data_IF_001818109607
#
_entry.id   IF_001818109607
#
_cell.length_a   1.000
_cell.length_b   1.000
_cell.length_c   1.000
_cell.angle_alpha   90.00
_cell.angle_beta   90.00
_cell.angle_gamma   90.00
#
_symmetry.space_group_name_H-M   'P 1'
#
loop_
_entity.id
_entity.type
_entity.pdbx_description
1 polymer ?
#
# COMPACT_ATOMS: atom_id res chain seq x y z
N UNK A 1 22.18 -30.79 11.98
CA UNK A 1 21.04 -30.82 11.15
C UNK A 1 19.81 -30.08 11.80
N UNK A 2 19.53 -29.05 10.96
CA UNK A 2 17.89 -28.05 11.66
C UNK A 2 17.61 -28.84 10.56
N UNK A 3 16.48 -29.13 10.89
CA UNK A 3 14.89 -29.32 9.76
C UNK A 3 14.38 -28.07 9.36
N UNK A 4 14.59 -27.74 8.45
CA UNK A 4 13.99 -26.19 7.64
C UNK A 4 12.39 -26.61 7.55
N UNK A 5 12.12 -25.92 8.58
CA UNK A 5 10.17 -25.82 8.88
C UNK A 5 9.93 -25.25 7.14
N UNK A 6 9.25 -25.91 5.91
CA UNK A 6 8.53 -25.45 5.10
C UNK A 6 7.84 -24.17 5.14
N UNK A 7 7.81 -23.03 4.29
CA UNK A 7 6.71 -22.26 4.65
C UNK A 7 5.28 -22.62 4.02
N UNK A 8 4.72 -22.16 5.63
CA UNK A 8 2.89 -22.43 5.51
C UNK A 8 2.40 -21.39 4.57
N UNK A 9 1.93 -21.65 3.25
CA UNK A 9 0.62 -20.62 2.71
C UNK A 9 -0.11 -19.75 3.52
N UNK A 10 -0.64 -20.33 4.42
CA UNK A 10 -1.39 -19.33 5.40
C UNK A 10 -0.13 -17.83 5.74
N UNK A 11 1.02 -18.12 6.15
CA UNK A 11 1.35 -17.03 6.59
C UNK A 11 1.61 -15.78 5.73
N UNK A 12 1.52 -15.77 4.23
CA UNK A 12 1.72 -14.67 3.57
C UNK A 12 0.81 -13.62 4.01
N UNK A 13 -0.43 -13.72 4.28
CA UNK A 13 -1.61 -13.40 4.18
C UNK A 13 -2.13 -12.35 4.98
N UNK A 14 -1.36 -11.66 6.23
CA UNK A 14 -1.89 -11.55 7.34
C UNK A 14 -1.51 -10.17 7.16
N UNK A 15 -0.24 -9.73 6.87
CA UNK A 15 1.04 -8.52 6.88
C UNK A 15 0.51 -6.87 6.15
N UNK A 16 -0.47 -6.94 5.42
CA UNK A 16 -1.17 -5.84 4.31
C UNK A 16 -2.42 -5.23 5.40
N UNK A 17 -1.81 -4.94 6.19
CA UNK A 17 -3.48 -3.83 6.98
C UNK A 17 -4.84 -4.65 7.75
N UNK A 18 -4.35 -5.72 8.63
CA UNK A 18 -5.12 -6.13 9.11
C UNK A 18 -4.75 -6.39 11.30
N UNK A 19 -5.89 -5.66 11.47
CA UNK A 19 -6.34 -5.93 12.66
C UNK A 19 -7.83 -6.43 12.85
N UNK A 20 -7.35 -7.48 13.51
CA UNK A 20 -8.91 -8.94 12.71
C UNK A 20 -9.50 -8.87 14.57
N UNK A 21 -10.05 -8.68 15.30
CA UNK A 21 -10.49 -9.09 16.33
C UNK A 21 -11.00 -10.42 16.37
N UNK A 22 -10.62 -11.33 17.47
CA UNK A 22 -11.38 -12.84 17.48
C UNK A 22 -12.77 -13.07 17.50
N UNK A 23 -13.04 -13.59 16.89
CA UNK A 23 -14.59 -14.07 16.83
C UNK A 23 -14.80 -15.84 17.07
N UNK A 24 -15.46 -16.00 18.06
CA UNK A 24 -15.64 -17.39 18.78
C UNK A 24 -16.60 -18.05 17.87
N UNK A 25 -16.26 -19.35 17.43
CA UNK A 25 -17.39 -20.45 16.60
C UNK A 25 -18.39 -20.49 17.68
N UNK A 26 -19.98 -20.49 16.38
CA UNK A 26 -20.80 -20.83 16.77
C UNK A 26 -21.82 -21.67 15.94
N UNK A 27 -22.21 -23.06 16.53
CA UNK A 27 -22.54 -23.58 15.55
C UNK A 27 -24.08 -22.95 14.64
N UNK A 28 -24.48 -23.64 13.42
CA UNK A 28 -24.97 -23.16 12.64
C UNK A 28 -26.15 -24.21 13.09
N UNK A 29 -27.86 -23.50 13.21
CA UNK A 29 -28.64 -23.92 12.41
C UNK A 29 -29.91 -22.98 11.86
N UNK A 30 -30.72 -23.96 10.74
CA UNK A 30 -31.23 -23.79 9.45
C UNK A 30 -32.34 -22.20 9.92
N UNK A 31 -32.09 -21.40 9.43
CA UNK A 31 -33.19 -20.00 9.29
C UNK A 31 -34.24 -20.46 8.07
N UNK A 32 -35.41 -20.27 8.47
CA UNK A 32 -36.75 -20.16 7.74
C UNK A 32 -36.89 -18.74 6.84
N UNK A 33 -36.80 -18.52 5.31
CA UNK A 33 -37.48 -17.10 4.22
C UNK A 33 -38.42 -16.60 5.29
N UNK A 34 -38.10 -15.01 5.29
CA UNK A 34 -39.05 -14.27 5.20
C UNK A 34 -38.25 -13.25 4.34
N UNK A 35 -39.17 -12.41 3.28
CA UNK A 35 -38.95 -11.68 2.68
C UNK A 35 -39.46 -10.37 2.91
N UNK A 36 -38.11 -9.30 2.61
CA UNK A 36 -38.48 -7.93 2.91
C UNK A 36 -37.63 -6.97 3.19
N UNK A 37 -36.90 -5.90 2.39
CA UNK A 37 -36.17 -4.46 2.74
C UNK A 37 -34.35 -5.05 3.13
N UNK A 38 -33.64 -5.47 2.32
CA UNK A 38 -32.63 -5.22 3.08
C UNK A 38 -32.08 -3.14 2.77
N UNK A 39 -32.64 -2.88 4.10
CA UNK A 39 -31.13 -1.52 4.77
C UNK A 39 -30.33 -2.78 5.38
N UNK A 40 -28.57 -2.55 4.40
CA UNK A 40 -27.75 -3.35 5.48
C UNK A 40 -27.69 -2.38 6.67
N UNK A 41 -28.08 -3.05 7.81
CA UNK A 41 -27.44 -2.46 9.33
C UNK A 41 -26.59 -2.46 9.30
N UNK A 42 -25.12 -2.28 8.67
CA UNK A 42 -23.97 -2.08 8.68
C UNK A 42 -24.01 -1.00 10.16
N UNK A 43 -23.64 -0.82 11.48
CA UNK A 43 -23.20 0.14 12.01
C UNK A 43 -22.37 1.21 11.95
N UNK A 44 -22.72 2.40 11.42
CA UNK A 44 -21.76 3.41 10.94
C UNK A 44 -20.05 3.41 11.50
N UNK A 45 -19.88 3.33 10.76
CA UNK A 45 -17.80 3.38 11.33
C UNK A 45 -17.23 4.45 11.66
N UNK A 46 -16.92 4.23 12.76
CA UNK A 46 -16.42 5.30 13.65
C UNK A 46 -15.19 5.13 13.56
N UNK A 47 -14.23 6.28 12.86
CA UNK A 47 -12.52 5.94 13.16
C UNK A 47 -12.27 7.30 12.59
N UNK A 48 -10.86 7.33 12.27
CA UNK A 48 -9.86 8.46 11.85
C UNK A 48 -9.49 8.26 10.59
N UNK A 49 -9.17 9.28 10.15
CA UNK A 49 -8.46 9.22 7.97
C UNK A 49 -7.31 9.84 8.61
N UNK A 50 -6.03 9.70 8.18
CA UNK A 50 -4.67 10.58 7.87
C UNK A 50 -4.46 10.77 6.51
N UNK A 51 -4.39 11.69 6.24
CA UNK A 51 -4.12 11.99 5.02
C UNK A 51 -3.21 13.19 4.54
N UNK A 52 -1.65 12.12 3.85
CA UNK A 52 -0.54 13.04 2.86
C UNK A 52 -1.28 13.96 2.08
N UNK A 53 -0.69 15.21 1.97
CA UNK A 53 -0.89 16.18 0.21
C UNK A 53 0.58 17.08 0.52
N UNK A 54 0.90 17.06 -0.88
CA UNK A 54 2.00 17.73 -1.39
C UNK A 54 1.78 18.40 -2.52
N UNK A 55 1.69 19.33 -2.48
CA UNK A 55 1.47 20.13 -3.08
C UNK A 55 2.15 21.34 -4.16
N UNK A 56 3.21 20.84 -3.75
CA UNK A 56 4.31 21.97 -3.94
C UNK A 56 4.54 23.41 -3.90
N UNK A 57 3.66 24.20 -3.12
CA UNK A 57 3.10 25.30 -2.69
C UNK A 57 3.35 25.67 -1.02
N UNK A 58 3.36 24.63 -0.83
CA UNK A 58 4.00 25.53 0.75
C UNK A 58 2.82 24.84 2.04
N UNK A 59 2.04 24.65 1.24
CA UNK A 59 0.66 23.20 2.38
C UNK A 59 0.50 22.09 2.61
N UNK A 60 2.19 21.51 2.27
CA UNK A 60 2.17 20.16 2.37
C UNK A 60 2.21 19.62 3.90
N UNK A 61 1.46 18.64 4.39
CA UNK A 61 1.17 18.13 5.22
C UNK A 61 0.15 16.83 5.40
N UNK A 62 -0.08 16.34 7.23
CA UNK A 62 -0.78 15.46 7.08
C UNK A 62 -2.26 16.35 7.75
N UNK A 63 -2.92 15.90 6.90
CA UNK A 63 -4.44 16.34 7.85
C UNK A 63 -5.17 14.93 8.50
N UNK A 64 -5.91 15.37 9.60
CA UNK A 64 -6.34 14.23 10.75
C UNK A 64 -8.02 14.02 10.25
N UNK A 65 -8.39 13.79 10.29
CA UNK A 65 -10.26 13.78 9.88
C UNK A 65 -10.80 12.75 11.20
N UNK A 66 -11.86 13.24 11.46
CA UNK A 66 -12.62 12.41 11.95
C UNK A 66 -13.80 11.68 11.10
N UNK A 67 -13.96 10.16 11.27
CA UNK A 67 -14.96 9.63 10.45
C UNK A 67 -16.11 9.20 11.16
N UNK A 68 -17.29 9.92 10.83
CA UNK A 68 -18.77 9.22 11.48
C UNK A 68 -19.66 8.95 10.33
N UNK A 69 -20.01 7.28 10.39
CA UNK A 69 -20.18 6.61 8.80
C UNK A 69 -19.62 7.33 7.69
N UNK A 70 -20.34 8.52 7.12
CA UNK A 70 -20.03 8.18 5.81
C UNK A 70 -19.73 10.18 5.84
N UNK A 71 -19.30 10.88 6.81
CA UNK A 71 -19.44 11.86 7.07
C UNK A 71 -17.83 12.36 7.86
N UNK A 72 -17.02 12.64 7.02
CA UNK A 72 -15.57 13.32 7.41
C UNK A 72 -15.52 14.66 7.97
N UNK A 73 -15.01 14.98 9.16
CA UNK A 73 -14.71 16.05 10.08
C UNK A 73 -13.27 16.08 9.89
N UNK A 74 -12.87 17.45 9.48
CA UNK A 74 -12.20 17.78 9.18
C UNK A 74 -10.96 18.19 11.15
N UNK A 75 -10.07 17.44 11.62
CA UNK A 75 -9.85 18.04 13.11
C UNK A 75 -8.30 18.64 13.20
N UNK A 76 -7.13 18.26 12.30
CA UNK A 76 -5.99 18.46 12.46
C UNK A 76 -5.59 19.13 11.25
N UNK A 77 -4.21 20.01 10.41
CA UNK A 77 -3.56 19.70 10.03
C UNK A 77 -1.99 19.80 10.70
N UNK A 78 -0.92 19.02 10.33
CA UNK A 78 -0.03 19.40 10.44
C UNK A 78 1.03 19.56 9.27
N UNK A 79 2.26 20.46 9.53
CA UNK A 79 3.66 20.34 8.22
C UNK A 79 4.16 18.99 8.25
N UNK A 80 3.84 18.58 7.08
CA UNK A 80 5.11 17.77 6.88
C UNK A 80 5.79 17.79 5.48
N UNK A 81 6.81 17.52 5.20
CA UNK A 81 7.59 17.67 3.56
C UNK A 81 7.44 16.76 2.94
N UNK A 82 6.60 16.87 1.86
CA UNK A 82 6.13 15.46 0.73
C UNK A 82 5.55 14.69 1.07
N UNK A 83 4.82 14.27 1.84
CA UNK A 83 4.26 13.20 2.45
C UNK A 83 3.71 11.76 1.72
N UNK A 84 4.29 10.56 1.10
CA UNK A 84 4.33 10.31 0.16
C UNK A 84 3.45 8.35 0.78
N UNK A 85 3.98 8.13 1.72
CA UNK A 85 3.30 6.81 2.00
C UNK A 85 3.42 6.78 3.56
N UNK A 86 2.43 6.69 4.17
CA UNK A 86 1.80 6.87 5.56
C UNK A 86 1.18 5.38 5.78
N UNK A 87 1.74 4.92 6.82
CA UNK A 87 1.12 3.51 7.64
C UNK A 87 0.79 3.02 9.06
N UNK A 88 0.14 2.85 9.28
CA UNK A 88 -0.20 2.53 10.60
C UNK A 88 0.73 1.34 11.21
N UNK A 89 1.18 1.79 12.63
CA UNK A 89 1.99 0.64 13.45
C UNK A 89 1.27 -0.65 13.40
N UNK A 90 1.21 -1.76 13.65
CA UNK A 90 0.36 -2.80 13.90
C UNK A 90 -0.71 -2.52 15.09
N UNK A 91 -0.07 -2.12 16.37
CA UNK A 91 -1.19 -1.94 17.29
C UNK A 91 -1.74 -0.87 17.18
N UNK A 92 -2.13 0.20 15.79
CA UNK A 92 -2.59 1.51 15.61
C UNK A 92 -2.71 2.72 16.73
N UNK A 93 -1.60 2.66 17.39
CA UNK A 93 -0.83 3.81 18.74
C UNK A 93 0.04 4.95 17.91
N UNK A 94 0.39 4.42 16.68
CA UNK A 94 1.88 5.33 15.41
C UNK A 94 1.26 5.44 14.38
N UNK A 95 1.69 5.98 13.77
CA UNK A 95 1.22 6.84 12.33
C UNK A 95 2.56 6.87 11.76
N UNK A 96 3.02 6.05 10.77
CA UNK A 96 4.69 6.08 10.28
C UNK A 96 4.18 7.31 9.06
N UNK A 97 4.60 7.89 8.38
CA UNK A 97 5.01 9.00 7.42
C UNK A 97 6.73 9.05 6.58
N UNK A 98 6.15 8.55 5.33
CA UNK A 98 7.72 8.65 4.37
C UNK A 98 7.51 10.46 3.69
N UNK A 99 8.75 10.82 3.90
CA UNK A 99 8.84 12.10 3.52
C UNK A 99 9.70 12.10 1.65
N UNK A 100 9.54 12.29 0.60
CA UNK A 100 10.16 12.05 -0.78
C UNK A 100 10.51 13.49 -0.84
N UNK A 101 11.41 13.80 -0.08
CA UNK A 101 12.54 15.22 -0.47
C UNK A 101 14.03 14.09 -0.82
N UNK A 102 14.41 15.43 -1.62
CA UNK A 102 15.78 15.24 -2.12
C UNK A 102 17.02 15.44 -1.25
N UNK A 103 16.43 16.44 -0.10
CA UNK A 103 17.70 17.35 1.09
C UNK A 103 17.02 17.02 2.27
N UNK A 104 17.75 16.95 3.38
CA UNK A 104 17.42 17.18 4.88
C UNK A 104 18.30 17.57 5.37
N UNK A 105 18.64 18.55 6.13
CA UNK A 105 19.35 19.47 7.05
C UNK A 105 20.72 19.26 6.01
N UNK A 106 20.60 20.31 4.79
CA UNK A 106 21.52 20.15 3.84
C UNK A 106 22.37 18.71 3.78
N UNK A 107 21.62 17.85 3.90
CA UNK A 107 22.52 16.41 3.19
C UNK A 107 21.64 15.56 2.13
N UNK A 108 21.83 14.63 1.55
CA UNK A 108 20.97 14.01 0.07
C UNK A 108 20.33 12.84 0.93
N UNK A 109 19.17 13.28 1.50
CA UNK A 109 18.64 12.28 2.32
C UNK A 109 17.03 12.42 2.38
N UNK A 110 15.99 11.87 2.02
CA UNK A 110 15.03 11.64 3.07
C UNK A 110 14.70 11.52 4.76
N UNK A 111 13.48 11.00 4.82
CA UNK A 111 13.19 11.29 5.95
C UNK A 111 11.75 10.30 6.48
N UNK A 112 11.81 9.97 7.81
CA UNK A 112 10.44 9.39 8.05
C UNK A 112 10.18 9.79 9.54
N UNK A 113 9.16 10.12 9.43
CA UNK A 113 8.12 10.83 10.65
C UNK A 113 7.42 9.48 11.42
N UNK A 114 7.42 9.82 12.59
CA UNK A 114 6.68 9.10 14.01
C UNK A 114 5.70 9.67 14.25
N UNK A 115 4.45 9.22 14.34
CA UNK A 115 3.74 10.00 15.16
C UNK A 115 2.70 9.30 16.06
N UNK A 116 2.69 10.19 17.37
CA UNK A 116 1.82 9.17 18.53
C UNK A 116 0.19 9.46 18.01
N UNK A 117 -1.17 8.85 17.91
CA UNK A 117 -1.88 8.77 17.81
C UNK A 117 -3.12 8.93 19.07
N UNK A 118 -3.58 9.69 19.22
CA UNK A 118 -4.22 9.65 20.49
C UNK A 118 -5.49 9.16 20.38
N UNK A 119 -5.45 8.29 21.47
CA UNK A 119 -6.69 7.24 21.52
C UNK A 119 -8.14 7.52 21.51
N UNK A 120 -8.48 9.01 22.17
CA UNK A 120 -9.80 9.61 21.97
C UNK A 120 -10.19 10.02 20.98
N UNK A 121 -9.13 11.14 20.68
CA UNK A 121 -9.75 12.04 19.13
C UNK A 121 -9.11 12.20 18.25
N UNK A 122 -7.88 10.59 17.73
CA UNK A 122 -6.87 10.54 16.72
C UNK A 122 -5.91 11.59 16.04
N UNK A 123 -5.75 12.44 16.86
CA UNK A 123 -4.87 13.40 16.90
C UNK A 123 -3.17 13.13 17.09
N UNK A 124 -2.43 13.90 16.19
CA UNK A 124 -1.33 13.50 16.05
C UNK A 124 -0.20 14.52 16.68
N UNK A 125 0.45 13.24 17.11
CA UNK A 125 1.99 14.25 18.31
C UNK A 125 3.18 13.72 17.69
N UNK A 126 3.97 14.81 17.37
CA UNK A 126 5.25 14.54 16.62
C UNK A 126 5.79 13.38 17.74
N UNK A 127 6.78 12.14 17.41
CA UNK A 127 7.37 11.61 18.46
C UNK A 127 8.77 12.16 17.87
N UNK A 128 9.31 11.89 16.91
CA UNK A 128 10.61 11.68 16.26
C UNK A 128 10.37 12.38 14.54
N UNK A 129 11.80 12.84 13.92
CA UNK A 129 11.76 12.34 12.26
C UNK A 129 13.03 11.99 12.68
N UNK A 130 13.50 10.86 11.85
CA UNK A 130 14.25 9.68 11.79
C UNK A 130 15.14 9.97 10.40
N UNK A 131 16.22 10.73 9.94
CA UNK A 131 16.75 10.73 8.63
C UNK A 131 16.64 9.48 8.02
N UNK A 132 16.70 9.39 6.82
CA UNK A 132 17.56 8.23 6.01
C UNK A 132 19.04 7.84 5.99
N UNK A 133 20.04 7.01 5.39
CA UNK A 133 20.80 7.47 4.83
C UNK A 133 21.37 8.04 4.06
N UNK A 134 22.77 8.24 3.98
CA UNK A 134 22.89 9.65 2.98
C UNK A 134 22.71 8.82 1.90
N UNK A 135 22.59 9.66 0.58
CA UNK A 135 22.54 9.06 -0.47
C UNK A 135 20.84 8.31 -0.73
N UNK A 136 20.09 7.81 0.44
CA UNK A 136 18.46 8.29 0.48
C UNK A 136 17.68 8.67 0.26
N UNK A 137 17.48 9.44 -0.82
CA UNK A 137 17.19 10.66 -1.55
C UNK A 137 15.49 9.44 -1.95
N UNK A 138 14.72 10.95 -2.11
CA UNK A 138 13.56 10.00 -3.00
C UNK A 138 12.25 9.01 -2.39
N UNK A 139 12.76 9.05 -0.88
CA UNK A 139 11.95 7.38 -0.06
C UNK A 139 10.42 7.85 -0.76
N UNK A 140 10.49 6.46 -1.31
CA UNK A 140 9.09 6.16 -2.14
C UNK A 140 7.42 5.59 -1.06
N UNK A 141 7.83 4.52 -0.13
CA UNK A 141 7.22 3.41 0.02
C UNK A 141 8.12 2.83 1.32
N UNK A 142 7.16 2.56 2.51
CA UNK A 142 7.95 1.61 3.46
C UNK A 142 6.66 0.35 3.91
N UNK A 143 7.20 -0.74 4.16
CA UNK A 143 6.48 -1.47 5.71
C UNK A 143 6.46 -1.44 6.38
N UNK A 144 5.77 -1.90 7.61
CA UNK A 144 6.19 -2.58 8.90
C UNK A 144 6.49 -3.58 9.05
N UNK A 145 6.93 -3.93 9.84
CA UNK A 145 6.69 -5.45 10.05
C UNK A 145 5.83 -6.48 10.97
N UNK A 146 5.16 -7.05 10.66
CA UNK A 146 4.13 -7.68 11.68
C UNK A 146 4.02 -7.72 12.93
N UNK A 147 5.57 -7.75 13.35
CA UNK A 147 5.57 -7.98 14.86
C UNK A 147 5.47 -6.34 15.00
N UNK A 148 5.79 -5.14 14.34
CA UNK A 148 5.60 -3.91 14.52
C UNK A 148 6.99 -3.48 15.21
N UNK A 149 8.27 -4.30 14.98
CA UNK A 149 9.59 -3.66 15.26
C UNK A 149 9.99 -3.27 14.42
N UNK A 150 10.37 -3.11 13.10
CA UNK A 150 11.20 -2.49 12.35
C UNK A 150 9.98 -2.09 11.49
N UNK A 151 10.59 -0.99 10.55
CA UNK A 151 10.28 -0.41 9.32
C UNK A 151 11.23 -0.30 8.19
N UNK A 152 10.74 -1.23 7.03
CA UNK A 152 11.34 -0.99 5.92
C UNK A 152 11.20 -0.03 4.92
N UNK A 153 12.15 1.03 4.50
CA UNK A 153 11.89 1.89 3.57
C UNK A 153 12.61 1.55 2.10
N UNK A 154 11.84 1.78 1.15
CA UNK A 154 12.22 1.56 -0.49
C UNK A 154 12.33 3.31 -0.93
N UNK A 155 13.70 3.11 -0.93
CA UNK A 155 14.21 4.46 -1.69
C UNK A 155 14.66 4.65 -3.45
N UNK A 156 13.96 5.40 -3.65
CA UNK A 156 13.74 5.16 -5.32
C UNK A 156 14.58 5.86 -5.69
N UNK A 157 15.08 7.44 -5.60
CA UNK A 157 15.86 7.87 -5.56
C UNK A 157 17.57 7.83 -5.54
N UNK A 158 17.42 7.38 -4.26
CA UNK A 158 18.93 6.38 -3.81
C UNK A 158 19.14 5.40 -4.31
N UNK A 159 18.31 4.42 -4.89
CA UNK A 159 18.52 3.24 -5.03
C UNK A 159 18.71 2.24 -4.17
N UNK A 160 18.06 2.02 -2.80
CA UNK A 160 18.13 1.48 -1.73
C UNK A 160 17.21 0.60 -0.99
N UNK A 161 17.32 -0.38 -0.04
CA UNK A 161 16.27 -0.28 1.27
C UNK A 161 17.25 0.12 2.42
N UNK A 162 16.37 0.96 3.43
CA UNK A 162 16.43 1.09 4.71
C UNK A 162 16.20 0.59 5.58
N UNK A 163 16.77 -0.22 6.68
CA UNK A 163 16.04 -0.81 7.85
C UNK A 163 15.81 -0.36 8.67
N UNK A 164 14.86 0.18 9.70
CA UNK A 164 14.92 0.96 11.05
C UNK A 164 14.15 0.66 12.09
N UNK A 165 14.49 0.01 13.10
CA UNK A 165 14.14 -0.56 14.14
C UNK A 165 13.13 0.89 15.05
N UNK A 166 12.47 -0.03 15.41
CA UNK A 166 10.93 0.70 16.12
C UNK A 166 11.35 0.48 17.60
N UNK A 167 10.92 1.44 18.33
CA UNK A 167 11.11 1.66 19.80
C UNK A 167 9.86 1.01 20.75
N UNK A 168 9.70 0.47 21.59
CA UNK A 168 8.37 0.34 22.30
C UNK A 168 7.20 1.22 22.14
N UNK A 169 7.82 2.53 22.35
CA UNK A 169 7.04 3.55 22.38
C UNK A 169 6.77 3.99 20.89
N UNK A 170 7.33 3.45 19.54
CA UNK A 170 6.83 3.09 18.40
C UNK A 170 7.61 3.99 17.70
N UNK A 171 8.78 5.15 18.29
CA UNK A 171 9.21 5.97 18.10
C UNK A 171 10.63 5.50 17.00
N UNK A 172 10.46 6.24 15.52
CA UNK A 172 12.00 5.03 14.88
C UNK A 172 13.21 5.68 15.48
N UNK A 173 13.84 4.45 15.15
CA UNK A 173 15.21 4.82 15.58
C UNK A 173 16.16 5.19 14.59
N UNK A 174 17.44 4.89 14.55
CA UNK A 174 18.61 5.20 13.45
C UNK A 174 18.32 3.55 12.69
N UNK A 175 18.98 4.14 10.90
CA UNK A 175 18.85 3.40 10.05
C UNK A 175 19.74 1.85 10.44
N UNK A 176 19.69 0.88 10.83
CA UNK A 176 20.37 -0.48 11.24
C UNK A 176 20.78 -1.54 10.21
N UNK A 177 20.19 -1.49 8.78
CA UNK A 177 21.12 -1.93 7.61
C UNK A 177 20.86 -1.19 6.88
N UNK A 178 21.63 -1.21 5.53
CA UNK A 178 21.15 -0.23 3.97
C UNK A 178 21.54 -1.16 2.92
N UNK A 179 20.62 -1.38 2.64
CA UNK A 179 20.75 -3.07 1.15
C UNK A 179 20.28 -1.62 -0.05
N UNK A 180 22.00 -1.52 -0.92
CA UNK A 180 21.97 -0.84 -2.13
C UNK A 180 21.79 -1.57 -2.91
N UNK A 181 20.71 -1.39 -3.90
CA UNK A 181 20.39 -2.43 -5.42
C UNK A 181 21.15 -1.54 -6.20
N UNK A 182 21.86 -2.36 -7.45
CA UNK A 182 22.81 -2.17 -8.62
C UNK A 182 22.30 -2.37 -9.73
N UNK A 183 22.17 -2.05 -10.97
CA UNK A 183 21.85 -2.47 -12.14
C UNK A 183 21.01 -1.09 -13.13
N UNK A 184 20.47 -1.19 -14.01
CA UNK A 184 19.75 -0.52 -14.67
C UNK A 184 18.91 -1.78 -15.75
N UNK A 185 18.19 -1.13 -16.15
CA UNK A 185 16.96 -1.66 -17.34
C UNK A 185 16.91 -1.05 -18.56
N UNK A 186 16.45 -1.47 -19.35
CA UNK A 186 16.08 -1.38 -20.92
C UNK A 186 15.88 0.31 -21.22
N UNK A 187 14.71 1.01 -20.08
CA UNK A 187 14.05 1.99 -20.94
C UNK A 187 15.53 3.08 -20.62
N UNK A 188 15.31 4.23 -21.74
CA UNK A 188 16.64 4.70 -22.05
C UNK A 188 16.36 5.92 -21.04
N UNK A 189 15.37 6.59 -20.99
CA UNK A 189 15.28 7.98 -19.60
C UNK A 189 14.56 7.47 -18.17
N UNK A 190 14.30 6.25 -18.09
CA UNK A 190 13.80 5.93 -16.78
C UNK A 190 14.43 5.03 -15.72
N UNK A 191 14.81 4.24 -16.39
CA UNK A 191 15.90 3.07 -15.95
C UNK A 191 17.47 2.97 -16.18
N UNK A 192 18.46 4.12 -15.93
CA UNK A 192 19.61 4.12 -15.82
C UNK A 192 20.40 3.66 -14.64
N UNK A 193 19.40 3.57 -13.50
CA UNK A 193 19.86 3.03 -11.96
C UNK A 193 18.55 2.32 -11.71
N UNK A 194 18.88 1.53 -10.19
CA UNK A 194 17.53 0.89 -9.54
C UNK A 194 17.16 2.11 -9.31
N UNK A 195 15.71 1.57 -8.92
CA UNK A 195 15.06 2.65 -8.52
C UNK A 195 13.38 1.91 -7.37
N UNK A 196 14.48 1.34 -6.31
CA UNK A 196 13.10 0.59 -5.24
C UNK A 196 12.14 1.21 -5.07
N UNK A 197 10.35 0.83 -5.34
CA UNK A 197 9.55 1.05 -5.42
C UNK A 197 8.69 0.86 -4.30
N UNK A 198 8.15 -0.28 -4.28
CA UNK A 198 7.11 -0.81 -2.99
C UNK A 198 7.63 -1.91 -2.34
N UNK A 199 8.05 -2.32 -1.40
CA UNK A 199 7.97 -3.01 0.06
C UNK A 199 6.64 -3.89 0.39
N UNK A 200 6.67 -4.94 0.65
CA UNK A 200 6.01 -5.66 1.35
C UNK A 200 6.09 -6.80 2.33
N UNK A 201 6.17 -6.79 3.53
CA UNK A 201 6.22 -8.28 4.73
C UNK A 201 5.05 -9.32 4.01
N UNK A 202 5.48 -10.28 4.17
CA UNK A 202 4.34 -11.90 4.32
C UNK A 202 3.70 -11.27 5.64
N UNK A 203 3.00 -12.09 6.08
CA UNK A 203 2.21 -12.06 7.50
C UNK A 203 2.70 -12.78 8.32
N UNK A 204 3.97 -13.63 8.52
CA UNK A 204 4.76 -14.27 9.48
C UNK A 204 5.95 -12.84 9.57
N UNK A 205 5.92 -11.94 8.80
CA UNK A 205 7.25 -10.96 8.87
C UNK A 205 8.82 -11.80 9.04
N UNK A 206 8.70 -13.19 7.90
CA UNK A 206 10.10 -13.25 7.67
C UNK A 206 10.39 -13.53 6.34
N UNK A 207 9.75 -12.83 5.26
CA UNK A 207 9.71 -12.45 4.16
C UNK A 207 9.21 -11.05 3.57
N UNK A 208 10.19 -10.68 2.79
CA UNK A 208 9.58 -9.23 2.09
C UNK A 208 10.08 -9.43 0.70
N UNK A 209 8.61 -8.79 -0.30
CA UNK A 209 8.73 -9.01 -1.68
C UNK A 209 8.94 -7.13 -1.85
N UNK A 210 9.61 -7.30 -3.14
CA UNK A 210 9.98 -5.24 -3.12
C UNK A 210 9.79 -5.49 -4.56
N UNK A 211 9.47 -4.46 -5.41
CA UNK A 211 9.54 -3.89 -6.53
C UNK A 211 10.76 -3.01 -7.27
N UNK A 212 11.18 -3.29 -7.70
CA UNK A 212 12.62 -2.41 -8.41
C UNK A 212 12.22 -2.17 -9.75
N UNK A 213 11.60 -0.62 -10.35
CA UNK A 213 11.34 0.17 -11.33
C UNK A 213 12.25 0.11 -12.33
N UNK A 214 13.61 0.55 -11.47
CA UNK A 214 14.91 0.99 -12.42
C UNK A 214 15.26 -0.46 -13.42
N UNK A 215 15.18 -1.51 -12.73
CA UNK A 215 15.92 -2.38 -13.00
C UNK A 215 15.24 -3.95 -13.50
N UNK A 216 13.52 -3.57 -13.66
CA UNK A 216 12.57 -4.55 -13.92
C UNK A 216 12.66 -5.99 -13.12
N UNK A 217 13.03 -5.44 -12.07
CA UNK A 217 13.40 -6.87 -10.94
C UNK A 217 12.00 -6.29 -9.61
N UNK A 218 11.53 -8.02 -9.51
CA UNK A 218 10.40 -8.18 -8.35
C UNK A 218 11.84 -8.85 -7.18
N UNK A 219 11.95 -8.37 -6.28
CA UNK A 219 12.90 -9.57 -5.36
C UNK A 219 12.25 -9.76 -4.30
N UNK A 220 12.72 -10.88 -3.82
CA UNK A 220 12.49 -11.59 -2.78
C UNK A 220 13.22 -11.93 -1.46
N UNK A 221 12.98 -11.20 -0.62
CA UNK A 221 14.58 -11.49 1.03
C UNK A 221 13.67 -12.15 1.76
N UNK A 222 14.58 -12.63 2.40
CA UNK A 222 14.13 -13.08 4.38
C UNK A 222 14.73 -12.23 5.33
N UNK A 223 13.60 -11.92 6.20
CA UNK A 223 14.20 -10.96 6.66
C UNK A 223 14.23 -11.63 8.86
N UNK A 224 14.90 -11.66 9.40
CA UNK A 224 15.28 -11.87 10.25
C UNK A 224 15.79 -11.28 11.45
N UNK A 225 15.32 -10.73 12.80
CA UNK A 225 16.08 -9.87 13.84
C UNK A 225 16.71 -8.30 12.57
N UNK A 226 15.64 -7.65 12.08
CA UNK A 226 16.33 -6.89 11.51
C UNK A 226 17.16 -6.80 10.59
N UNK A 227 17.06 -7.57 10.12
CA UNK A 227 18.22 -7.77 8.75
C UNK A 227 17.66 -8.51 7.51
N UNK A 228 17.58 -7.97 6.52
CA UNK A 228 17.36 -8.11 4.85
C UNK A 228 18.27 -9.04 4.22
N UNK A 229 17.72 -9.90 3.59
CA UNK A 229 19.01 -10.96 2.90
C UNK A 229 17.65 -11.46 1.56
N UNK A 230 18.81 -10.86 0.18
CA UNK A 230 17.88 -11.31 -0.90
C UNK A 230 17.90 -13.07 -1.25
N UNK A 231 17.30 -13.31 -1.13
CA UNK A 231 17.11 -14.82 -1.59
C UNK A 231 16.53 -15.43 -2.92
N UNK A 232 15.87 -14.56 -3.29
CA UNK A 232 15.55 -14.54 -5.05
C UNK A 232 15.63 -13.30 -5.82
N UNK A 233 15.17 -13.30 -7.35
CA UNK A 233 15.56 -12.19 -7.93
C UNK A 233 14.19 -12.74 -9.44
N UNK A 234 13.49 -12.05 -9.58
CA UNK A 234 12.78 -12.39 -11.06
C UNK A 234 13.00 -11.21 -11.78
N UNK A 235 12.75 -11.29 -12.89
CA UNK A 235 12.66 -10.12 -13.89
C UNK A 235 10.97 -10.00 -14.45
N UNK A 236 10.82 -9.23 -14.25
CA UNK A 236 9.66 -8.58 -15.37
C UNK A 236 10.49 -8.54 -16.75
N UNK A 237 8.82 -8.10 -17.45
CA UNK A 237 9.78 -8.01 -19.03
C UNK A 237 10.27 -6.61 -19.18
N UNK A 238 10.88 -6.50 -19.70
CA UNK A 238 12.50 -5.30 -20.03
C UNK A 238 11.30 -4.39 -20.29
N UNK A 239 12.01 -2.91 -19.85
CA UNK A 239 10.90 -1.62 -19.96
C UNK A 239 9.31 -1.51 -19.59
N UNK A 240 9.38 -2.59 -18.64
CA UNK A 240 7.98 -2.67 -17.77
C UNK A 240 7.84 -1.92 -16.52
N UNK A 241 8.90 -1.43 -15.91
CA UNK A 241 8.99 -0.92 -14.55
C UNK A 241 7.84 -1.32 -13.55
N UNK A 242 8.39 -2.56 -12.56
CA UNK A 242 7.47 -2.55 -11.63
C UNK A 242 7.38 -2.04 -10.43
N UNK A 243 5.76 -1.20 -10.17
CA UNK A 243 5.95 -0.43 -9.05
C UNK A 243 5.00 -0.93 -8.11
N UNK A 244 3.88 -0.45 -7.85
CA UNK A 244 2.99 -1.10 -6.76
C UNK A 244 2.86 -2.44 -6.80
N UNK A 245 2.52 -3.19 -5.78
CA UNK A 245 2.16 -4.68 -5.69
C UNK A 245 1.38 -4.61 -4.60
N UNK A 246 0.29 -5.48 -5.13
CA UNK A 246 -0.40 -6.24 -4.18
C UNK A 246 -0.64 -8.01 -3.88
N UNK A 247 -0.31 -8.30 -2.73
CA UNK A 247 -0.55 -9.36 -2.61
C UNK A 247 -1.87 -10.14 -2.18
N UNK A 248 -2.07 -11.30 -2.90
CA UNK A 248 -3.48 -11.87 -2.82
C UNK A 248 -3.73 -12.68 -1.40
N UNK A 249 -5.09 -12.58 -0.65
CA UNK A 249 -5.29 -13.22 0.38
C UNK A 249 -4.81 -14.66 0.93
N UNK A 250 -4.84 -15.29 -0.21
CA UNK A 250 -4.34 -16.82 -0.43
C UNK A 250 -2.99 -16.78 -0.19
N UNK A 251 -1.94 -16.05 -0.27
CA UNK A 251 -0.77 -16.65 -0.55
C UNK A 251 0.31 -17.04 -1.47
N UNK A 252 -1.09 -17.27 -2.89
CA UNK A 252 -0.48 -18.64 -3.58
C UNK A 252 0.14 -17.31 -4.70
N UNK A 253 -0.43 -15.80 -4.78
CA UNK A 253 -0.73 -15.23 -5.96
C UNK A 253 -0.19 -13.85 -5.62
N UNK A 254 0.59 -12.73 -6.15
CA UNK A 254 0.94 -11.15 -5.85
C UNK A 254 0.40 -10.80 -7.55
N UNK A 255 0.24 -9.58 -7.26
CA UNK A 255 0.05 -8.76 -8.63
C UNK A 255 1.05 -7.38 -8.34
N UNK A 256 1.22 -7.04 -9.55
CA UNK A 256 2.73 -5.87 -9.81
C UNK A 256 2.28 -5.08 -11.09
N UNK A 257 1.96 -3.89 -10.26
CA UNK A 257 1.38 -2.64 -11.65
C UNK A 257 2.58 -2.42 -12.22
N UNK A 258 2.72 -2.42 -13.46
CA UNK A 258 4.01 -1.44 -14.50
C UNK A 258 3.89 -0.14 -14.46
N UNK A 259 4.87 0.70 -14.59
CA UNK A 259 4.69 1.97 -15.10
C UNK A 259 4.91 2.35 -15.77
N UNK A 260 5.54 1.82 -16.31
CA UNK A 260 6.37 2.51 -17.90
C UNK A 260 5.21 1.67 -19.03
N UNK A 261 4.90 0.38 -18.92
CA UNK A 261 4.35 -0.21 -19.89
C UNK A 261 2.88 -0.24 -19.61
N UNK A 262 2.31 0.17 -18.31
CA UNK A 262 0.96 0.43 -18.14
C UNK A 262 0.34 -1.35 -17.44
N UNK A 263 1.33 -2.40 -17.60
CA UNK A 263 0.77 -3.08 -17.69
C UNK A 263 0.62 -3.76 -16.27
N UNK A 264 -0.23 -4.81 -15.61
CA UNK A 264 -0.72 -5.55 -14.41
C UNK A 264 0.26 -6.85 -14.60
N UNK A 265 0.82 -7.52 -14.28
CA UNK A 265 1.12 -8.84 -13.84
C UNK A 265 0.93 -9.43 -12.75
N UNK A 266 0.44 -10.78 -13.11
CA UNK A 266 0.20 -11.71 -12.18
C UNK A 266 1.48 -13.49 -11.78
N UNK A 267 1.69 -12.92 -10.98
CA UNK A 267 2.61 -14.11 -10.19
C UNK A 267 2.14 -15.09 -9.24
N UNK A 268 2.86 -16.41 -9.57
CA UNK A 268 1.99 -17.77 -8.49
C UNK A 268 3.43 -17.47 -7.92
N UNK A 269 3.24 -17.27 -6.62
CA UNK A 269 4.30 -18.06 -5.44
C UNK A 269 4.14 -19.55 -4.82
N UNK A 270 4.54 -20.41 -6.45
CA UNK A 270 4.71 -21.83 -6.24
C UNK A 270 5.17 -22.76 -4.62
N UNK A 271 6.45 -21.85 -4.47
CA UNK A 271 6.66 -22.67 -2.69
C UNK A 271 7.70 -22.03 -2.38
N UNK A 272 8.58 -21.65 -1.28
CA UNK A 272 9.86 -20.88 -1.20
C UNK A 272 10.48 -20.28 -2.18
N UNK A 273 11.11 -21.26 -3.46
CA UNK A 273 12.04 -21.55 -4.34
C UNK A 273 11.38 -20.65 -6.00
N UNK A 274 10.33 -20.48 -6.02
CA UNK A 274 9.81 -20.32 -7.29
C UNK A 274 8.56 -18.90 -7.19
N UNK A 275 8.99 -18.04 -8.10
CA UNK A 275 7.88 -17.42 -8.76
C UNK A 275 7.50 -17.48 -9.95
N UNK A 276 6.50 -17.69 -10.50
CA UNK A 276 6.59 -17.93 -11.66
C UNK A 276 5.74 -16.57 -12.21
N UNK A 277 5.46 -15.82 -13.67
CA UNK A 277 4.96 -15.35 -14.49
C UNK A 277 3.46 -16.02 -14.44
N UNK A 278 2.55 -15.79 -14.57
CA UNK A 278 1.20 -16.41 -15.00
C UNK A 278 0.23 -15.65 -16.42
N UNK A 279 0.53 -14.06 -15.96
CA UNK A 279 -0.37 -13.67 -16.88
C UNK A 279 0.25 -12.01 -16.90
N UNK A 280 0.14 -11.48 -18.17
CA UNK A 280 0.05 -10.24 -18.15
C UNK A 280 -1.09 -9.40 -18.52
N UNK A 281 -1.52 -8.10 -18.62
CA UNK A 281 -2.79 -7.36 -19.10
C UNK A 281 -2.13 -5.98 -19.03
N UNK A 282 -2.62 -5.77 -20.42
CA UNK A 282 -2.16 -4.30 -20.51
C UNK A 282 -3.50 -3.52 -19.56
N UNK A 283 -3.28 -2.76 -19.15
CA UNK A 283 -4.04 -1.29 -18.99
C UNK A 283 -4.98 -0.35 -19.62
N UNK A 284 -5.90 -0.15 -19.67
CA UNK A 284 -6.24 1.01 -20.87
C UNK A 284 -5.65 2.12 -20.86
N UNK A 285 -4.82 2.92 -19.39
CA UNK A 285 -4.83 4.13 -19.78
C UNK A 285 -3.80 4.77 -20.94
N UNK A 286 -4.31 5.87 -21.88
CA UNK A 286 -3.63 6.18 -22.97
C UNK A 286 -2.57 7.38 -22.33
N UNK A 287 -2.56 7.63 -20.96
CA UNK A 287 -1.52 9.08 -21.17
C UNK A 287 -0.22 8.77 -20.80
N UNK A 288 1.09 9.87 -21.14
CA UNK A 288 2.12 9.33 -21.00
C UNK A 288 2.93 8.96 -19.89
N UNK A 289 3.81 8.35 -19.51
CA UNK A 289 4.56 7.76 -18.92
C UNK A 289 4.30 8.57 -17.16
N UNK A 290 3.55 7.95 -16.33
CA UNK A 290 3.37 8.80 -15.32
C UNK A 290 3.47 7.57 -13.99
N UNK A 291 2.99 8.31 -12.89
CA UNK A 291 3.16 6.58 -12.00
C UNK A 291 2.67 6.00 -12.08
N UNK A 292 3.16 4.80 -11.13
CA UNK A 292 2.60 3.44 -10.95
C UNK A 292 0.89 3.22 -10.48
N UNK A 293 0.28 2.77 -11.16
CA UNK A 293 -1.10 2.45 -10.81
C UNK A 293 -0.96 1.84 -9.40
N UNK A 294 -1.49 2.42 -8.52
CA UNK A 294 -2.59 2.21 -7.08
C UNK A 294 -3.36 0.85 -7.22
N UNK A 295 -2.55 -0.70 -6.94
CA UNK A 295 -3.45 -1.43 -7.02
C UNK A 295 -3.89 -2.24 -5.54
N UNK A 296 -5.18 -2.46 -5.32
CA UNK A 296 -5.47 -3.22 -4.31
C UNK A 296 -6.38 -4.70 -4.03
N UNK A 297 -6.35 -5.21 -3.24
CA UNK A 297 -7.18 -6.92 -3.14
C UNK A 297 -7.88 -6.36 -2.24
N UNK A 298 -9.20 -6.86 -1.32
CA UNK A 298 -10.10 -7.10 -0.61
C UNK A 298 -9.62 -8.12 0.08
N UNK A 299 -10.36 -8.69 0.98
CA UNK A 299 -9.89 -9.75 1.73
C UNK A 299 -10.75 -10.73 1.58
N UNK A 300 -11.76 -10.51 0.68
CA UNK A 300 -12.10 -11.68 0.28
C UNK A 300 -12.06 -12.34 -1.03
N UNK A 301 -10.38 -11.48 -2.09
CA UNK A 301 -9.44 -12.36 -3.07
C UNK A 301 -10.26 -12.12 -4.28
N UNK A 302 -11.81 -12.36 -4.09
CA UNK A 302 -12.16 -12.04 -5.60
C UNK A 302 -12.06 -10.83 -6.91
N UNK A 303 -11.66 -9.70 -5.99
CA UNK A 303 -11.33 -8.85 -6.94
C UNK A 303 -10.34 -8.25 -6.73
N UNK A 304 -9.29 -7.75 -8.08
CA UNK A 304 -8.75 -6.98 -8.08
C UNK A 304 -8.92 -5.26 -8.69
N UNK A 305 -8.59 -4.00 -7.57
CA UNK A 305 -8.93 -3.02 -8.37
C UNK A 305 -7.85 -2.22 -8.29
N UNK A 306 -7.56 -1.26 -9.39
CA UNK A 306 -6.51 -0.36 -9.83
C UNK A 306 -6.81 1.08 -10.56
N UNK A 307 -6.20 2.10 -9.72
CA UNK A 307 -6.13 3.21 -9.76
C UNK A 307 -5.86 3.57 -11.17
N UNK A 308 -6.29 4.51 -11.83
CA UNK A 308 -5.57 5.29 -12.96
C UNK A 308 -6.27 6.97 -13.35
N UNK A 309 -5.03 7.67 -14.18
CA UNK A 309 -6.00 9.34 -14.56
C UNK A 309 -6.80 8.95 -14.82
N UNK A 310 -7.67 7.48 -15.84
CA UNK A 310 -8.77 7.37 -16.46
C UNK A 310 -10.02 6.75 -15.56
N UNK A 311 -9.33 6.83 -14.38
CA UNK A 311 -10.43 6.24 -13.22
C UNK A 311 -10.30 4.91 -12.99
N UNK A 312 -10.80 3.73 -12.50
CA UNK A 312 -10.59 2.65 -11.65
C UNK A 312 -10.54 1.64 -12.40
N UNK A 313 -9.66 0.92 -12.99
CA UNK A 313 -9.90 -0.91 -13.51
C UNK A 313 -10.55 -1.97 -12.65
N UNK A 314 -11.49 -2.56 -12.81
CA UNK A 314 -11.96 -3.74 -11.79
C UNK A 314 -11.54 -4.83 -12.68
N UNK A 315 -10.79 -6.00 -11.95
CA UNK A 315 -11.08 -7.61 -12.64
C UNK A 315 -11.75 -8.22 -11.42
N UNK A 316 -11.64 -9.41 -11.80
CA UNK A 316 -12.12 -10.70 -11.39
C UNK A 316 -10.75 -11.25 -10.93
N UNK A 317 -10.43 -12.38 -10.17
CA UNK A 317 -9.17 -12.91 -9.80
C UNK A 317 -9.67 -14.89 -9.33
N UNK A 318 -9.65 -15.05 -10.77
CA UNK A 318 -9.67 -16.85 -10.61
C UNK A 318 -8.83 -16.77 -9.38
N UNK A 319 -9.65 -17.40 -8.32
CA UNK A 319 -9.01 -18.34 -7.41
C UNK A 319 -8.00 -19.72 -7.49
N UNK A 320 -8.15 -19.93 -8.31
CA UNK A 320 -7.07 -21.71 -8.75
C UNK A 320 -5.87 -20.97 -9.39
N UNK A 321 -5.72 -20.20 -10.63
CA UNK A 321 -4.85 -19.74 -11.20
C UNK A 321 -4.35 -18.33 -10.97
N UNK A 322 -4.95 -17.56 -10.67
CA UNK A 322 -4.91 -16.10 -10.34
C UNK A 322 -5.59 -15.14 -11.45
N UNK A 323 -5.35 -15.45 -12.44
CA UNK A 323 -5.64 -14.73 -13.55
C UNK A 323 -6.83 -13.96 -13.64
N UNK A 324 -6.34 -12.96 -14.01
CA UNK A 324 -7.35 -11.58 -13.68
C UNK A 324 -8.24 -11.32 -15.23
N UNK A 325 -9.64 -11.33 -14.94
CA UNK A 325 -10.63 -11.26 -15.69
C UNK A 325 -11.42 -9.46 -15.85
N UNK A 326 -11.32 -8.89 -16.84
CA UNK A 326 -11.79 -7.53 -16.41
C UNK A 326 -13.51 -7.85 -16.82
N UNK A 327 -13.90 -6.66 -15.26
CA UNK A 327 -15.46 -6.36 -15.25
C UNK A 327 -16.13 -5.54 -15.19
N UNK A 328 -14.95 -4.11 -14.57
CA UNK A 328 -15.81 -2.80 -15.24
C UNK A 328 -14.62 -2.23 -15.50
N UNK A 329 -14.60 -1.29 -16.36
CA UNK A 329 -14.02 0.09 -16.15
C UNK A 329 -14.60 1.44 -16.00
N UNK A 330 -14.68 1.67 -14.63
CA UNK A 330 -15.10 2.89 -14.17
C UNK A 330 -14.33 4.15 -14.03
N UNK A 331 -15.10 4.95 -15.12
CA UNK A 331 -14.31 5.74 -15.77
C UNK A 331 -14.80 7.26 -14.87
N UNK A 332 -14.16 8.27 -14.29
CA UNK A 332 -14.40 9.50 -14.43
C UNK A 332 -13.76 10.32 -14.51
N UNK A 333 -14.50 11.35 -15.45
CA UNK A 333 -13.29 12.11 -16.20
C UNK A 333 -12.41 13.44 -15.54
N UNK A 334 -11.46 13.87 -15.83
CA UNK A 334 -10.49 15.07 -15.27
C UNK A 334 -10.13 14.55 -13.83
N UNK A 335 -9.84 13.62 -13.57
CA UNK A 335 -9.54 12.97 -12.13
C UNK A 335 -7.72 12.91 -12.38
N UNK A 336 -7.33 12.57 -11.62
CA UNK A 336 -6.01 12.00 -11.44
C UNK A 336 -6.19 11.56 -9.73
N UNK A 337 -6.08 10.23 -10.12
CA UNK A 337 -6.50 9.29 -8.62
C UNK A 337 -4.62 8.63 -8.17
N UNK A 338 -4.23 9.18 -6.84
CA UNK A 338 -2.71 8.71 -6.50
C UNK A 338 -3.27 8.33 -5.37
N UNK A 339 -4.01 8.00 -4.69
CA UNK A 339 -4.15 6.64 -3.58
C UNK A 339 -5.23 5.93 -3.55
N UNK A 340 -5.07 4.71 -3.42
CA UNK A 340 -6.00 3.95 -3.38
C UNK A 340 -6.07 2.82 -2.43
N UNK A 341 -7.04 2.58 -0.88
CA UNK A 341 -7.12 2.19 -0.24
C UNK A 341 -8.36 1.66 0.19
N UNK A 342 -8.61 -0.23 0.58
CA UNK A 342 -10.23 -0.10 1.24
C UNK A 342 -10.42 0.20 2.12
N UNK A 343 -11.72 0.45 2.73
CA UNK A 343 -12.02 0.59 4.00
C UNK A 343 -12.14 -0.92 5.16
N UNK A 344 -12.18 -0.56 6.26
CA UNK A 344 -11.95 -1.82 7.15
C UNK A 344 -13.19 -3.40 7.05
N UNK A 345 -14.52 -3.24 6.14
CA UNK A 345 -14.86 -4.02 5.94
C UNK A 345 -14.91 -4.17 4.28
N UNK A 346 -14.10 -3.79 3.92
CA UNK A 346 -13.47 -4.05 2.18
C UNK A 346 -14.78 -3.62 2.00
N UNK A 347 -16.06 -2.94 1.90
CA UNK A 347 -17.34 -2.61 1.39
C UNK A 347 -16.90 -1.13 0.27
N UNK A 348 -16.14 -0.08 0.80
CA UNK A 348 -16.02 1.07 0.10
C UNK A 348 -14.44 0.93 -0.62
N UNK A 349 -14.02 1.67 -1.33
CA UNK A 349 -12.67 2.00 -1.95
C UNK A 349 -12.55 3.42 -1.43
N UNK A 350 -11.17 3.80 -0.71
CA UNK A 350 -11.24 5.32 -0.80
C UNK A 350 -9.91 5.63 -1.35
N UNK A 351 -10.22 6.50 -2.23
CA UNK A 351 -9.65 7.30 -3.03
C UNK A 351 -9.15 8.76 -2.94
N UNK A 352 -8.27 9.15 -3.34
CA UNK A 352 -7.72 10.27 -3.26
C UNK A 352 -7.42 11.15 -4.92
N UNK A 353 -8.33 11.98 -5.00
CA UNK A 353 -7.97 12.97 -6.17
C UNK A 353 -7.33 14.16 -6.10
N UNK A 354 -5.85 13.79 -6.85
CA UNK A 354 -5.18 15.16 -6.29
C UNK A 354 -5.29 16.14 -7.89
N UNK A 355 -6.26 16.56 -8.48
CA UNK A 355 -6.44 16.67 -9.91
C UNK A 355 -7.77 17.95 -8.85
N UNK A 356 -8.53 17.28 -8.23
CA UNK A 356 -9.73 17.85 -8.05
C UNK A 356 -9.85 18.64 -6.40
N UNK A 357 -8.80 17.92 -6.08
CA UNK A 357 -8.02 18.08 -4.46
C UNK A 357 -9.57 17.22 -3.58
N UNK A 358 -9.88 16.31 -3.81
CA UNK A 358 -11.02 15.86 -2.93
C UNK A 358 -10.75 14.10 -2.39
N UNK A 359 -11.19 13.82 -1.75
CA UNK A 359 -11.06 12.42 -1.26
C UNK A 359 -12.50 11.56 -1.68
N UNK A 360 -12.79 10.51 -2.36
CA UNK A 360 -13.58 9.90 -2.53
C UNK A 360 -14.42 8.44 -1.71
N UNK A 361 -15.49 8.21 -1.50
CA UNK A 361 -15.82 6.76 -0.74
C UNK A 361 -16.53 6.16 -1.91
N UNK A 362 -15.96 5.04 -2.62
CA UNK A 362 -16.68 4.47 -3.91
C UNK A 362 -17.08 3.29 -3.17
N UNK A 363 -18.53 2.72 -3.21
CA UNK A 363 -18.99 1.91 -3.33
C UNK A 363 -18.83 0.44 -3.65
N UNK A 364 -17.93 -0.53 -3.23
CA UNK A 364 -18.22 -1.83 -3.75
C UNK A 364 -19.43 -2.64 -3.35
N UNK A 365 -19.89 -3.81 -4.83
CA UNK A 365 -21.07 -4.42 -4.95
C UNK A 365 -20.60 -5.70 -4.15
N UNK A 366 -20.53 -6.41 -2.69
CA UNK A 366 -20.32 -7.44 -2.24
C UNK A 366 -20.21 -8.82 -3.11
N UNK A 367 -21.80 -8.59 -4.51
CA UNK A 367 -21.16 -9.99 -4.86
C UNK A 367 -20.84 -10.43 -6.35
N UNK A 368 -20.59 -8.76 -6.88
CA UNK A 368 -19.97 -8.32 -8.25
C UNK A 368 -18.38 -7.91 -8.26
N UNK A 369 -18.03 -7.31 -6.99
CA UNK A 369 -16.98 -6.64 -6.89
C UNK A 369 -17.07 -5.48 -7.64
N UNK A 370 -18.04 -4.90 -8.48
CA UNK A 370 -18.30 -3.59 -9.23
C UNK A 370 -18.32 -2.58 -8.32
N UNK A 371 -18.05 -1.25 -8.98
CA UNK A 371 -18.44 -0.07 -8.14
C UNK A 371 -18.97 0.82 -8.69
N UNK A 372 -20.36 1.21 -7.44
CA UNK A 372 -20.99 2.03 -7.55
C UNK A 372 -20.55 3.31 -7.45
N UNK A 373 -21.66 4.30 -7.52
CA UNK A 373 -21.47 5.65 -7.62
C UNK A 373 -20.48 6.45 -6.23
N UNK A 374 -19.55 7.25 -6.45
CA UNK A 374 -18.59 7.61 -5.30
C UNK A 374 -19.41 9.15 -4.63
N UNK A 375 -19.24 9.11 -3.43
CA UNK A 375 -19.39 10.33 -3.05
C UNK A 375 -18.20 11.09 -2.34
N UNK A 376 -18.34 12.32 -2.54
CA UNK A 376 -17.58 13.15 -2.04
C UNK A 376 -17.13 13.47 -0.29
N UNK A 377 -16.59 13.04 0.59
CA UNK A 377 -16.09 12.52 1.62
C UNK A 377 -15.04 13.64 2.46
N UNK A 378 -14.25 14.26 1.75
CA UNK A 378 -13.46 15.53 1.95
C UNK A 378 -13.26 16.07 0.59
N UNK A 379 -13.09 17.15 0.80
CA UNK A 379 -12.50 18.26 -0.38
C UNK A 379 -11.53 19.45 0.00
N UNK A 380 -11.16 20.28 -0.74
CA UNK A 380 -10.01 20.84 -0.69
C UNK A 380 -8.42 20.30 0.06
N UNK A 381 -7.84 19.26 -0.17
CA UNK A 381 -7.02 18.44 -0.16
C UNK A 381 -6.21 18.32 -1.66
N UNK A 382 -4.90 18.34 -2.23
CA UNK A 382 -4.34 17.71 -2.97
C UNK A 382 -3.82 16.53 -2.24
N UNK A 383 -4.11 15.60 -1.92
CA UNK A 383 -4.09 14.32 -1.57
C UNK A 383 -3.44 13.22 -2.00
N UNK A 384 -2.10 12.65 -1.78
CA UNK A 384 -0.65 11.91 -2.22
C UNK A 384 -1.32 10.41 -1.56
N UNK A 385 -1.76 10.63 -0.10
CA UNK A 385 -1.48 9.29 0.46
C UNK A 385 -2.55 9.34 1.30
N UNK A 386 -3.20 8.30 2.02
CA UNK A 386 -4.10 7.88 3.32
C UNK A 386 -3.65 6.58 4.07
N UNK A 387 -4.04 6.79 4.52
CA UNK A 387 -4.16 5.71 5.79
C UNK A 387 -5.42 6.01 6.86
N UNK A 388 -6.22 4.87 7.71
CA UNK A 388 -7.51 4.66 7.98
C UNK A 388 -7.27 3.88 8.92
N UNK A 389 -7.87 4.22 10.31
CA UNK A 389 -7.92 3.88 11.71
C UNK A 389 -9.07 3.79 12.07
N UNK A 390 -9.83 2.34 11.89
CA UNK A 390 -11.14 2.69 12.66
C UNK A 390 -11.18 1.82 13.72
N UNK A 391 -12.10 2.27 14.85
CA UNK A 391 -12.06 2.36 16.63
C UNK A 391 -13.31 1.23 16.12
#
# INVERSE_FOLDING_TARGET
MRRDTPWSRRAFLQGIGYTSGIGLLHKIAPVSKIPGTTRSDVAPKNGFAYVGSADGVGTSGIHVFEIRGDQWKWKQSIPSCSPVSLLLHPNQQSLYVVNEVDEHEGLPRGTVEAYRIDAHDGSLALMNRQPLSLSGIKPRHAAVSPDGSYLVVAIHGGGAYNVLPLAPDGAVQRVSQIMKEVGAGTHPLYQASAHPHTVAFDATGQYLLATDEGCDRINLFTFQNGRMMRTRQTLSQPASGPGHLATHPSGNFFYVSNTLDRSIDCYRCANEAEIRHEQRIATHSKTAAGEAQHIVIPSSGRNLYAASDEGISVWEIDPITGKLSAIQQWRIKNRSLRALILSSDHQHLLVADSSQHELLSVPIHAESGKLGAPSIVANAIPATSLAVKYI
#
